data_IF_257723526983
#
_entry.id   IF_257723526983
#
_cell.length_a   1.000
_cell.length_b   1.000
_cell.length_c   1.000
_cell.angle_alpha   90.00
_cell.angle_beta   90.00
_cell.angle_gamma   90.00
#
_symmetry.space_group_name_H-M   'P 1'
#
loop_
_entity.id
_entity.type
_entity.pdbx_description
1 polymer ?
#
# COMPACT_ATOMS: atom_id res chain seq x y z
N UNK A 1 32.03 32.52 8.56
CA UNK A 1 31.00 33.63 8.36
C UNK A 1 30.02 34.19 8.80
N UNK A 2 30.00 35.58 9.32
CA UNK A 2 29.17 36.09 10.72
C UNK A 2 27.82 36.22 10.62
N UNK A 3 27.08 34.96 10.86
CA UNK A 3 25.39 35.77 10.84
C UNK A 3 24.63 37.47 11.20
N UNK A 4 25.55 38.56 10.79
CA UNK A 4 25.24 39.40 10.64
C UNK A 4 24.95 40.17 9.24
N UNK A 5 26.16 39.31 8.18
CA UNK A 5 25.93 39.61 6.72
C UNK A 5 24.43 38.82 6.12
N UNK A 6 24.38 37.54 7.01
CA UNK A 6 23.08 37.29 6.80
C UNK A 6 21.70 38.13 6.89
N UNK A 7 21.93 38.50 7.92
CA UNK A 7 20.87 39.45 8.44
C UNK A 7 20.46 40.78 7.82
N UNK A 8 21.88 41.32 7.39
CA UNK A 8 21.95 42.44 6.14
C UNK A 8 21.67 42.22 4.52
N UNK A 9 21.57 41.00 4.48
CA UNK A 9 21.24 40.20 3.11
C UNK A 9 19.16 40.42 3.13
N UNK A 10 18.45 39.76 4.30
CA UNK A 10 17.59 39.60 4.55
C UNK A 10 16.82 40.88 4.80
N UNK A 11 17.14 41.77 5.12
CA UNK A 11 17.19 43.17 5.02
C UNK A 11 16.89 44.53 4.08
N UNK A 12 17.70 44.11 2.94
CA UNK A 12 18.43 44.64 1.89
C UNK A 12 17.09 44.16 1.03
N UNK A 13 16.65 42.46 0.96
CA UNK A 13 15.89 42.26 -0.01
C UNK A 13 14.14 42.57 0.68
N UNK A 14 13.82 43.19 1.50
CA UNK A 14 12.77 43.43 2.18
C UNK A 14 12.55 45.06 2.03
N UNK A 15 13.71 46.15 2.15
CA UNK A 15 13.96 47.21 1.74
C UNK A 15 13.41 47.67 0.55
N UNK A 16 13.89 47.49 -0.42
CA UNK A 16 14.25 47.73 -1.94
C UNK A 16 13.44 46.65 -3.11
N UNK A 17 12.49 46.40 -2.73
CA UNK A 17 12.04 45.00 -4.01
C UNK A 17 11.64 43.98 -3.41
N UNK A 18 11.61 43.33 -3.02
CA UNK A 18 10.73 41.99 -2.42
C UNK A 18 9.58 41.78 -1.34
N UNK A 19 8.78 43.07 -1.56
CA UNK A 19 7.43 42.86 -1.00
C UNK A 19 6.93 41.90 -1.28
N UNK A 20 6.18 41.85 -2.81
CA UNK A 20 5.67 40.55 -3.64
C UNK A 20 6.04 39.05 -2.75
N UNK A 21 7.45 38.88 -3.34
CA UNK A 21 7.66 37.75 -3.20
C UNK A 21 8.00 37.22 -1.62
N UNK A 22 8.24 37.93 -0.81
CA UNK A 22 8.09 37.97 0.40
C UNK A 22 6.69 37.61 1.64
N UNK A 23 5.45 38.53 1.03
CA UNK A 23 4.41 37.89 1.13
C UNK A 23 3.49 36.90 0.31
N UNK A 24 3.99 37.24 -0.76
CA UNK A 24 3.43 35.69 -1.32
C UNK A 24 3.74 34.42 -0.74
N UNK A 25 5.25 34.08 -0.43
CA UNK A 25 6.04 33.32 0.20
C UNK A 25 5.22 33.06 2.31
N UNK A 26 5.24 33.95 2.76
CA UNK A 26 4.70 34.02 4.41
C UNK A 26 3.32 33.75 3.81
N UNK A 27 2.49 33.90 2.75
CA UNK A 27 1.11 33.99 2.35
C UNK A 27 0.40 32.46 2.33
N UNK A 28 1.90 31.72 1.33
CA UNK A 28 1.98 30.16 1.02
C UNK A 28 2.28 29.20 2.22
N UNK A 29 3.14 30.01 2.75
CA UNK A 29 3.08 29.40 4.12
C UNK A 29 2.47 29.13 4.98
N UNK A 30 1.11 30.31 5.43
CA UNK A 30 0.15 30.40 6.56
C UNK A 30 -0.90 29.45 5.78
N UNK A 31 -1.01 29.66 4.64
CA UNK A 31 -2.36 28.71 4.41
C UNK A 31 -1.92 27.04 4.13
N UNK A 32 -0.96 26.73 4.46
CA UNK A 32 -0.52 25.10 4.48
C UNK A 32 -0.15 25.28 5.84
N UNK A 33 0.29 25.94 6.94
CA UNK A 33 -0.49 25.64 8.03
C UNK A 33 -1.52 25.39 8.36
N UNK A 34 -2.51 26.39 8.17
CA UNK A 34 -3.55 26.92 8.52
C UNK A 34 -4.53 25.10 8.01
N UNK A 35 -4.27 24.48 6.74
CA UNK A 35 -4.33 22.76 6.21
C UNK A 35 -4.06 22.22 6.85
N UNK A 36 -2.70 21.58 7.04
CA UNK A 36 -2.17 20.99 8.39
C UNK A 36 -2.93 21.10 9.22
N UNK A 37 -3.41 22.26 10.03
CA UNK A 37 -4.56 22.37 11.28
C UNK A 37 -5.84 22.09 11.04
N UNK A 38 -6.32 22.36 9.72
CA UNK A 38 -7.65 21.56 9.30
C UNK A 38 -8.04 20.00 9.76
N UNK A 39 -6.94 19.54 8.24
CA UNK A 39 -6.57 18.02 8.07
C UNK A 39 -6.22 17.09 9.50
N UNK A 40 -5.78 17.78 10.41
CA UNK A 40 -5.45 17.21 12.04
C UNK A 40 -6.77 17.09 12.63
N UNK A 41 -7.60 18.19 12.29
CA UNK A 41 -9.04 18.14 13.42
C UNK A 41 -10.02 17.19 12.81
N UNK A 42 -9.81 16.97 10.88
CA UNK A 42 -11.00 16.36 10.54
C UNK A 42 -10.21 14.69 10.63
N UNK A 43 -9.17 14.39 10.10
CA UNK A 43 -8.54 13.33 10.39
C UNK A 43 -8.28 13.03 11.64
N UNK A 44 -8.48 11.21 11.62
CA UNK A 44 -8.54 10.53 12.76
C UNK A 44 -8.28 10.42 14.10
N UNK A 45 -10.04 10.97 15.12
CA UNK A 45 -10.62 10.97 16.10
C UNK A 45 -11.65 9.85 15.90
N UNK A 46 -11.78 9.18 17.03
CA UNK A 46 -12.74 8.24 17.53
C UNK A 46 -12.81 7.17 16.76
N UNK A 47 -12.00 6.74 15.82
CA UNK A 47 -13.13 5.21 15.60
C UNK A 47 -12.39 4.24 16.45
N UNK A 48 -12.81 2.44 15.87
CA UNK A 48 -13.01 1.86 17.20
C UNK A 48 -11.36 1.39 17.10
N UNK A 49 -11.41 0.55 17.91
CA UNK A 49 -9.99 -0.28 17.84
C UNK A 49 -10.01 -1.66 16.72
N UNK A 50 -9.27 -1.68 15.71
CA UNK A 50 -9.31 -2.41 14.48
C UNK A 50 -9.78 -3.83 15.19
N UNK A 51 -10.68 -4.74 14.51
CA UNK A 51 -11.06 -5.99 14.75
C UNK A 51 -9.76 -6.72 14.92
N UNK A 52 -9.44 -7.81 16.09
CA UNK A 52 -8.29 -8.93 15.60
C UNK A 52 -8.62 -9.72 14.92
N UNK A 53 -7.16 -9.95 14.37
CA UNK A 53 -7.27 -10.74 12.86
C UNK A 53 -7.10 -11.84 13.00
N UNK A 54 -6.68 -12.05 13.92
CA UNK A 54 -5.10 -13.98 14.82
C UNK A 54 -6.04 -14.58 14.64
N UNK A 55 -5.59 -15.60 13.90
CA UNK A 55 -5.84 -17.27 13.88
C UNK A 55 -5.65 -17.83 12.31
N UNK A 56 -6.58 -18.75 12.29
CA UNK A 56 -6.40 -20.44 11.13
C UNK A 56 -6.99 -19.70 10.11
N UNK A 57 -6.96 -19.77 8.90
CA UNK A 57 -7.42 -19.12 7.84
C UNK A 57 -7.26 -20.38 6.51
N UNK A 58 -8.46 -20.71 6.02
CA UNK A 58 -8.13 -21.80 4.96
C UNK A 58 -8.03 -23.25 5.81
N UNK A 59 -8.99 -23.31 7.01
CA UNK A 59 -9.25 -24.43 7.60
C UNK A 59 -9.66 -26.23 6.75
N UNK A 60 -10.19 -25.51 5.60
CA UNK A 60 -10.98 -26.32 4.56
C UNK A 60 -9.39 -27.02 4.08
N UNK A 61 -8.71 -26.36 3.69
CA UNK A 61 -7.31 -26.86 3.02
C UNK A 61 -6.54 -27.73 4.06
N UNK A 62 -6.98 -27.95 5.04
CA UNK A 62 -6.15 -29.04 6.33
C UNK A 62 -6.03 -30.15 5.54
N UNK A 63 -5.35 -30.62 5.48
CA UNK A 63 -5.03 -32.58 4.82
C UNK A 63 -4.86 -33.19 5.97
N UNK A 64 -5.22 -34.37 6.00
CA UNK A 64 -4.60 -35.86 6.87
C UNK A 64 -3.31 -35.06 7.45
N UNK A 65 -3.27 -36.05 8.95
CA UNK A 65 -2.09 -35.79 10.26
C UNK A 65 -0.76 -35.71 9.24
N UNK A 66 -0.61 -36.07 8.50
CA UNK A 66 0.61 -35.91 7.75
C UNK A 66 1.09 -34.87 6.60
N UNK A 67 0.07 -33.97 6.67
CA UNK A 67 0.37 -32.91 5.51
C UNK A 67 0.95 -31.73 6.28
N UNK A 68 2.44 -30.63 5.40
CA UNK A 68 2.90 -29.77 5.90
C UNK A 68 1.92 -29.07 6.78
N UNK A 69 2.16 -28.47 7.96
CA UNK A 69 1.33 -27.44 8.54
C UNK A 69 0.94 -26.08 8.28
N UNK A 70 0.43 -26.08 8.66
CA UNK A 70 -0.25 -24.32 8.22
C UNK A 70 1.06 -23.62 8.14
N UNK A 71 1.26 -22.35 6.82
CA UNK A 71 2.10 -21.64 6.36
C UNK A 71 1.21 -20.58 7.76
N UNK A 72 2.83 -19.44 8.03
CA UNK A 72 2.79 -18.49 8.84
C UNK A 72 2.64 -17.44 8.05
N UNK A 73 1.79 -16.44 8.31
CA UNK A 73 1.90 -15.24 8.20
C UNK A 73 1.79 -14.19 9.05
N UNK A 74 2.99 -13.35 9.10
CA UNK A 74 2.79 -11.90 9.65
C UNK A 74 2.89 -10.87 9.08
N UNK A 75 1.69 -9.79 10.14
CA UNK A 75 1.37 -8.65 10.07
C UNK A 75 1.83 -7.71 10.85
N UNK A 76 2.59 -6.95 10.30
CA UNK A 76 3.70 -5.76 11.06
C UNK A 76 2.97 -4.46 10.29
N UNK A 77 3.18 -3.01 11.07
CA UNK A 77 3.15 -1.89 10.12
C UNK A 77 2.19 -0.71 11.74
N UNK A 78 1.65 -0.05 10.75
CA UNK A 78 0.66 1.16 11.56
C UNK A 78 -0.95 0.82 10.75
N UNK A 79 -2.06 1.49 11.62
CA UNK A 79 -3.14 1.36 11.42
C UNK A 79 -3.72 0.73 10.04
N UNK A 80 -3.07 1.13 9.11
CA UNK A 80 -3.45 0.11 7.81
C UNK A 80 -2.95 -1.17 7.98
N UNK A 81 -2.02 -1.35 8.75
CA UNK A 81 -1.59 -2.83 8.32
C UNK A 81 -2.47 -3.81 9.71
N UNK A 82 -2.54 -2.59 10.87
CA UNK A 82 -3.89 -3.51 12.25
C UNK A 82 -5.34 -3.72 11.30
N UNK A 83 -5.45 -2.44 9.85
CA UNK A 83 -6.87 -2.77 10.05
C UNK A 83 -7.71 -2.23 10.66
N UNK A 84 -7.54 -0.40 10.29
CA UNK A 84 -8.29 0.71 10.98
C UNK A 84 -9.40 0.90 10.32
N UNK A 85 -10.79 1.15 10.63
CA UNK A 85 -11.82 1.83 10.19
C UNK A 85 -12.14 0.40 9.45
N UNK A 86 -12.53 -0.77 9.50
CA UNK A 86 -13.28 -2.00 9.41
C UNK A 86 -13.95 -2.46 10.24
N UNK A 87 -15.03 -2.97 10.79
CA UNK A 87 -15.84 -3.26 12.12
C UNK A 87 -15.82 -5.45 11.84
N UNK A 88 -15.15 -5.95 10.45
CA UNK A 88 -15.10 -6.96 10.48
C UNK A 88 -13.72 -7.76 10.53
N UNK A 89 -13.06 -8.43 11.43
CA UNK A 89 -11.88 -9.57 11.07
C UNK A 89 -11.14 -9.45 9.92
N UNK A 90 -12.48 -10.16 9.24
CA UNK A 90 -12.53 -10.51 7.66
C UNK A 90 -12.09 -9.50 6.69
N UNK A 91 -12.50 -8.27 6.77
CA UNK A 91 -12.50 -7.37 6.13
C UNK A 91 -10.85 -6.11 6.44
N UNK A 92 -10.04 -6.85 7.34
CA UNK A 92 -8.50 -6.89 7.61
C UNK A 92 -7.92 -6.76 6.36
N UNK A 93 -6.88 -6.16 5.94
CA UNK A 93 -5.69 -6.39 4.80
C UNK A 93 -5.19 -8.05 5.43
N UNK A 94 -4.72 -8.11 6.93
CA UNK A 94 -4.16 -9.13 6.86
C UNK A 94 -4.77 -10.52 7.21
N UNK A 95 -6.46 -9.88 7.42
CA UNK A 95 -7.38 -11.22 7.00
C UNK A 95 -7.70 -12.02 5.37
N UNK A 96 -7.84 -10.89 4.50
CA UNK A 96 -7.75 -10.65 3.02
C UNK A 96 -6.60 -11.40 2.93
N UNK A 97 -5.37 -11.12 3.15
CA UNK A 97 -4.03 -11.95 2.64
C UNK A 97 -4.05 -13.23 2.77
N UNK A 98 -4.23 -13.19 4.37
CA UNK A 98 -3.94 -14.97 5.22
C UNK A 98 -5.39 -16.19 3.66
N UNK A 99 -6.11 -15.12 3.79
CA UNK A 99 -7.54 -16.09 3.10
C UNK A 99 -7.19 -16.10 2.04
N UNK A 100 -6.68 -15.10 1.01
CA UNK A 100 -5.83 -15.56 -0.35
C UNK A 100 -4.71 -16.38 -0.60
N UNK A 101 -4.26 -15.91 0.32
CA UNK A 101 -2.81 -16.97 0.42
C UNK A 101 -3.61 -18.62 0.21
N UNK A 102 -4.34 -18.64 1.32
CA UNK A 102 -4.81 -19.81 1.83
C UNK A 102 -5.32 -20.61 0.79
N UNK A 103 -6.20 -19.72 -0.17
CA UNK A 103 -6.70 -20.35 -1.19
C UNK A 103 -5.80 -20.73 -2.61
N UNK A 104 -4.69 -20.15 -2.53
CA UNK A 104 -3.59 -19.79 -4.05
C UNK A 104 -2.72 -21.10 -3.52
N UNK A 105 -2.25 -21.33 -2.27
CA UNK A 105 -1.47 -22.42 -1.85
C UNK A 105 -1.88 -23.80 -1.17
N UNK A 106 -3.70 -23.07 -1.57
CA UNK A 106 -4.06 -24.67 -1.16
C UNK A 106 -3.84 -25.43 0.67
N UNK A 107 -3.32 -24.28 1.02
CA UNK A 107 -2.65 -24.94 2.48
C UNK A 107 -3.57 -23.54 3.65
N UNK A 108 -3.84 -24.55 4.96
CA UNK A 108 -4.06 -23.38 6.08
C UNK A 108 -3.18 -22.01 6.29
N UNK A 109 -3.38 -21.36 6.83
CA UNK A 109 -2.58 -20.08 6.76
C UNK A 109 -2.68 -19.54 8.33
N UNK A 110 -1.86 -19.74 9.32
CA UNK A 110 -1.77 -19.02 10.69
C UNK A 110 -1.41 -17.50 10.32
N UNK A 111 -2.35 -17.02 10.92
CA UNK A 111 -2.24 -14.68 10.95
C UNK A 111 -1.83 -14.63 12.27
N UNK A 112 -0.59 -13.69 12.44
CA UNK A 112 -0.50 -13.38 13.66
C UNK A 112 -0.21 -11.87 12.69
N UNK A 113 -1.00 -10.88 13.59
CA UNK A 113 -0.99 -9.83 13.57
C UNK A 113 -0.57 -8.85 14.72
N UNK A 114 0.59 -7.99 14.20
CA UNK A 114 1.55 -7.37 15.62
C UNK A 114 1.28 -5.54 15.03
N UNK A 115 0.79 -5.33 14.14
CA UNK A 115 0.55 -4.12 13.66
C UNK A 115 -0.08 -3.44 14.79
N UNK A 116 0.51 -2.11 15.16
CA UNK A 116 -0.21 -0.90 16.49
C UNK A 116 -0.57 0.36 15.48
N UNK A 117 -2.18 0.85 15.55
CA UNK A 117 -2.77 1.92 15.41
C UNK A 117 -1.55 2.98 15.70
N UNK A 118 -1.29 4.19 14.60
CA UNK A 118 -0.07 5.18 15.24
C UNK A 118 1.16 4.57 15.13
N UNK A 119 1.69 3.48 15.14
CA UNK A 119 3.06 3.50 15.13
C UNK A 119 3.84 3.99 14.17
N UNK A 120 4.88 4.01 14.03
CA UNK A 120 5.97 4.49 13.20
C UNK A 120 7.30 3.63 13.00
N UNK A 121 8.07 3.81 12.19
CA UNK A 121 9.17 2.91 11.84
C UNK A 121 10.12 2.72 13.05
N UNK A 122 9.97 3.35 13.76
CA UNK A 122 10.67 2.84 15.89
C UNK A 122 10.06 1.96 16.04
N UNK A 123 8.56 1.79 16.05
CA UNK A 123 8.05 0.50 16.86
C UNK A 123 8.19 -0.49 16.08
N UNK A 124 8.63 -0.92 14.72
CA UNK A 124 8.91 -1.83 14.16
C UNK A 124 9.80 -3.32 15.23
N UNK A 125 10.96 -2.73 15.78
CA UNK A 125 11.80 -3.17 16.59
C UNK A 125 11.17 -4.26 17.48
N UNK A 126 10.22 -3.50 17.98
CA UNK A 126 9.12 -4.13 19.22
C UNK A 126 7.99 -5.37 18.36
N UNK A 127 7.89 -4.61 17.12
CA UNK A 127 6.72 -5.45 16.53
C UNK A 127 7.55 -7.08 15.74
N UNK A 128 8.79 -6.82 15.28
CA UNK A 128 9.27 -7.72 15.21
C UNK A 128 9.78 -9.08 16.64
N UNK A 129 10.44 -8.28 17.63
CA UNK A 129 10.65 -9.06 18.93
C UNK A 129 9.10 -10.01 18.86
N UNK A 130 7.85 -9.42 18.69
CA UNK A 130 6.38 -9.79 19.25
C UNK A 130 6.49 -11.15 18.35
N UNK A 131 7.17 -11.12 17.09
CA UNK A 131 7.06 -12.10 15.79
C UNK A 131 7.95 -13.28 16.13
N UNK A 132 9.09 -12.87 16.48
CA UNK A 132 10.29 -13.59 16.81
C UNK A 132 10.50 -14.07 18.06
N UNK A 133 10.62 -13.71 19.20
CA UNK A 133 10.67 -13.54 20.72
C UNK A 133 9.94 -14.55 21.51
N UNK A 134 8.85 -14.78 21.03
CA UNK A 134 7.65 -15.21 21.83
C UNK A 134 7.85 -16.89 22.05
N UNK A 135 8.61 -17.56 21.50
CA UNK A 135 8.70 -18.81 21.55
C UNK A 135 7.76 -19.64 20.57
N UNK A 136 7.17 -18.84 19.51
CA UNK A 136 6.67 -19.54 18.34
C UNK A 136 7.83 -19.80 17.08
N UNK A 137 7.46 -20.30 16.48
CA UNK A 137 8.36 -20.80 15.21
C UNK A 137 7.69 -19.71 13.99
N UNK A 138 9.00 -19.12 13.45
CA UNK A 138 9.39 -18.03 12.48
C UNK A 138 7.97 -18.12 11.54
N UNK A 139 7.47 -16.98 11.20
CA UNK A 139 6.53 -16.89 10.16
C UNK A 139 7.32 -17.34 8.99
N UNK A 140 6.61 -18.42 7.83
CA UNK A 140 7.47 -18.23 6.65
C UNK A 140 6.99 -16.80 6.00
N UNK A 141 6.57 -16.13 5.95
CA UNK A 141 6.98 -14.59 5.31
C UNK A 141 5.96 -14.00 6.03
N UNK A 142 6.45 -12.40 5.90
CA UNK A 142 6.06 -10.92 6.71
C UNK A 142 5.60 -10.07 6.07
N UNK A 143 4.58 -9.61 5.98
CA UNK A 143 4.07 -8.23 5.03
C UNK A 143 4.15 -7.02 5.80
N UNK A 144 4.88 -6.12 6.06
CA UNK A 144 4.76 -4.85 6.85
C UNK A 144 4.36 -3.96 5.86
N UNK A 145 3.60 -2.81 6.20
CA UNK A 145 2.97 -1.48 5.72
C UNK A 145 3.14 -0.46 6.81
N UNK A 146 4.42 0.12 6.59
CA UNK A 146 4.53 1.61 7.44
C UNK A 146 5.02 2.52 6.49
N UNK A 147 4.97 4.01 7.40
CA UNK A 147 5.25 4.86 6.73
C UNK A 147 4.36 6.25 6.76
N UNK A 148 3.45 6.50 6.84
CA UNK A 148 2.45 7.34 6.77
C UNK A 148 2.48 7.89 7.53
N UNK A 149 2.39 7.18 9.27
CA UNK A 149 3.35 8.43 10.78
C UNK A 149 4.22 8.81 10.43
N UNK A 150 4.93 8.43 9.74
CA UNK A 150 6.84 9.01 9.49
C UNK A 150 6.34 10.22 8.58
N UNK A 151 5.50 10.06 8.03
CA UNK A 151 5.66 11.46 7.14
C UNK A 151 4.70 12.61 7.89
N UNK A 152 3.43 11.79 8.46
CA UNK A 152 2.62 13.17 9.57
C UNK A 152 3.15 13.60 10.47
N UNK A 153 4.13 12.97 11.16
CA UNK A 153 4.38 12.86 12.29
C UNK A 153 6.05 13.37 11.94
N UNK A 154 6.79 13.03 10.59
CA UNK A 154 8.05 13.99 10.67
C UNK A 154 9.15 13.92 10.85
N UNK A 155 9.01 11.91 10.74
CA UNK A 155 10.21 11.48 11.21
C UNK A 155 11.44 11.80 10.23
N UNK A 156 12.64 11.80 9.84
CA UNK A 156 13.90 12.44 8.71
C UNK A 156 13.58 10.63 7.94
N UNK A 157 13.57 10.73 6.66
CA UNK A 157 13.55 9.75 6.00
C UNK A 157 14.66 8.66 5.96
N UNK A 158 15.59 9.06 6.36
CA UNK A 158 17.06 8.63 6.02
C UNK A 158 16.92 7.61 7.57
N UNK A 159 16.44 8.01 8.67
CA UNK A 159 15.95 7.29 9.73
C UNK A 159 14.53 6.30 9.51
N UNK A 160 13.82 6.74 9.11
CA UNK A 160 12.73 5.68 8.58
C UNK A 160 12.98 4.45 7.90
N UNK A 161 13.68 5.07 7.27
CA UNK A 161 14.30 3.75 5.98
C UNK A 161 15.30 2.88 6.62
N UNK A 162 16.67 3.36 8.00
CA UNK A 162 16.85 2.66 8.57
C UNK A 162 16.75 1.88 9.28
N UNK A 163 15.33 2.14 10.06
CA UNK A 163 14.64 1.29 11.05
C UNK A 163 13.77 0.36 10.24
N UNK A 164 13.34 0.46 9.12
CA UNK A 164 12.43 -0.34 8.43
C UNK A 164 13.84 -1.75 7.63
N UNK A 165 14.88 -1.25 7.39
CA UNK A 165 15.93 -2.08 6.95
C UNK A 165 16.31 -2.51 7.86
N UNK A 166 16.45 -2.46 9.07
CA UNK A 166 16.36 -3.02 10.47
C UNK A 166 15.78 -4.33 10.53
N UNK A 167 14.56 -3.91 10.57
CA UNK A 167 13.24 -4.78 10.72
C UNK A 167 13.43 -6.20 9.41
N UNK A 168 13.29 -5.75 8.23
CA UNK A 168 13.15 -6.45 7.75
C UNK A 168 14.40 -7.07 7.54
N UNK A 169 15.83 -6.98 7.60
CA UNK A 169 17.13 -7.65 8.27
C UNK A 169 16.78 -8.55 9.26
N UNK A 170 16.36 -7.81 10.18
CA UNK A 170 15.81 -8.90 11.16
C UNK A 170 15.19 -10.71 10.88
N UNK A 171 13.89 -10.04 10.26
CA UNK A 171 13.13 -11.05 9.73
C UNK A 171 13.78 -11.91 8.59
N UNK A 172 14.71 -11.26 7.65
CA UNK A 172 15.34 -12.39 6.29
C UNK A 172 16.30 -13.30 7.49
N UNK A 173 16.97 -12.98 8.41
CA UNK A 173 18.29 -13.52 8.72
C UNK A 173 17.36 -14.67 9.91
N UNK A 174 16.05 -14.62 10.30
CA UNK A 174 15.37 -15.73 10.54
C UNK A 174 14.78 -16.43 9.94
N UNK A 175 14.96 -16.13 8.80
CA UNK A 175 14.49 -17.12 7.56
C UNK A 175 13.04 -16.58 7.23
N UNK A 176 12.71 -15.55 7.24
CA UNK A 176 10.87 -15.40 6.76
C UNK A 176 11.45 -14.62 5.91
N UNK A 177 10.01 -15.00 4.64
CA UNK A 177 9.76 -14.14 3.44
C UNK A 177 9.84 -12.62 3.97
N UNK A 178 10.11 -11.33 2.85
CA UNK A 178 9.69 -10.60 3.52
C UNK A 178 9.05 -9.22 2.22
N UNK A 179 7.76 -9.02 2.69
CA UNK A 179 6.89 -8.26 1.39
C UNK A 179 6.82 -6.76 2.18
N UNK A 180 7.05 -5.46 1.45
CA UNK A 180 6.94 -4.09 1.74
C UNK A 180 5.67 -4.04 1.27
N UNK A 181 4.76 -3.05 1.83
CA UNK A 181 3.61 -2.09 1.31
C UNK A 181 3.94 -1.16 1.32
N UNK A 182 4.68 -0.23 0.31
CA UNK A 182 5.69 1.24 0.74
C UNK A 182 4.66 2.21 0.89
N UNK A 183 4.79 3.49 1.54
CA UNK A 183 4.22 4.61 2.51
C UNK A 183 3.04 4.94 1.21
N UNK A 184 1.95 4.89 1.82
CA UNK A 184 0.84 5.17 0.53
C UNK A 184 1.30 6.96 -0.15
N UNK A 185 0.67 7.10 -0.95
CA UNK A 185 0.27 8.49 -1.33
C UNK A 185 -0.30 9.46 -0.68
N UNK A 186 -0.30 9.99 0.17
CA UNK A 186 -0.62 10.89 1.52
C UNK A 186 -1.75 12.10 0.37
N UNK A 187 -1.23 12.68 -0.78
CA UNK A 187 -1.83 13.38 -1.26
C UNK A 187 -3.50 12.86 -2.24
N UNK A 188 -3.29 11.71 -2.26
CA UNK A 188 -4.97 10.65 -2.12
C UNK A 188 -5.73 11.24 -1.33
N UNK A 189 -5.48 11.59 -0.13
CA UNK A 189 -6.72 11.93 1.19
C UNK A 189 -7.20 13.23 0.99
N UNK A 190 -8.55 12.92 0.90
CA UNK A 190 -9.35 13.98 0.62
C UNK A 190 -9.87 15.43 0.95
N UNK A 191 -9.22 15.29 2.26
CA UNK A 191 -8.96 16.73 3.54
C UNK A 191 -7.57 17.29 3.00
N UNK A 192 -7.36 16.81 2.74
CA UNK A 192 -5.83 17.58 2.27
C UNK A 192 -6.00 18.45 0.94
N UNK A 193 -5.85 19.83 1.03
CA UNK A 193 -6.18 20.61 -0.26
C UNK A 193 -4.35 21.60 -0.67
N UNK A 194 -4.55 22.08 -2.15
CA UNK A 194 -3.43 22.73 -2.38
C UNK A 194 -3.62 23.74 -1.68
N UNK A 195 -1.97 23.81 -1.56
CA UNK A 195 -0.77 23.24 -1.62
C UNK A 195 -0.21 21.74 -1.28
N UNK A 196 -0.99 21.96 -0.17
CA UNK A 196 -0.27 20.62 0.23
C UNK A 196 -0.05 19.65 0.34
N UNK A 197 -1.01 19.46 -0.66
CA UNK A 197 -1.66 17.74 -1.55
C UNK A 197 -0.50 17.61 -2.42
N UNK A 198 -0.03 18.86 -3.09
CA UNK A 198 1.30 18.25 -3.84
C UNK A 198 2.33 17.73 -2.65
N UNK A 199 2.75 18.67 -1.49
CA UNK A 199 3.69 18.34 -0.86
C UNK A 199 3.92 16.81 -0.41
N UNK A 200 2.32 16.78 -0.16
CA UNK A 200 2.27 15.38 0.79
C UNK A 200 2.74 14.40 -0.38
N UNK A 201 1.97 14.55 -1.31
CA UNK A 201 2.75 13.10 -2.48
C UNK A 201 4.03 13.34 -2.52
N UNK A 202 4.46 14.40 -2.87
CA UNK A 202 6.36 14.40 -3.17
C UNK A 202 6.53 13.52 -2.15
N UNK A 203 6.76 14.18 -0.38
CA UNK A 203 6.82 13.46 0.21
C UNK A 203 7.24 11.96 0.45
N UNK A 204 5.85 11.87 0.61
CA UNK A 204 5.49 10.05 0.66
C UNK A 204 5.87 9.45 -0.65
N UNK A 205 5.91 9.76 -1.44
CA UNK A 205 6.63 8.77 -2.91
C UNK A 205 8.31 8.82 -2.72
N UNK A 206 8.43 10.26 -2.25
CA UNK A 206 10.13 10.06 -1.71
C UNK A 206 10.42 9.09 -0.96
N UNK A 207 9.72 8.82 -0.03
CA UNK A 207 9.84 7.97 1.34
C UNK A 207 9.85 6.72 0.75
N UNK A 208 8.60 6.60 -0.36
CA UNK A 208 8.25 4.96 -0.61
C UNK A 208 9.48 4.50 -1.68
N UNK A 209 10.23 5.07 -2.63
CA UNK A 209 11.26 4.74 -3.21
C UNK A 209 12.24 4.41 -2.17
N UNK A 210 12.47 5.33 -1.59
CA UNK A 210 14.34 4.90 -0.62
C UNK A 210 13.57 3.78 0.20
N UNK A 211 12.40 3.60 0.84
CA UNK A 211 12.12 2.40 1.64
C UNK A 211 12.46 1.34 0.24
N UNK A 212 11.84 0.96 -0.91
CA UNK A 212 12.50 0.04 -1.86
C UNK A 212 13.25 -0.25 -2.33
N UNK A 213 14.48 0.86 -2.48
CA UNK A 213 15.74 0.82 -2.48
C UNK A 213 16.72 0.08 -1.06
N UNK A 214 16.32 0.55 0.10
CA UNK A 214 16.67 -0.34 0.99
C UNK A 214 16.24 -1.65 1.66
N UNK A 215 14.71 -1.94 0.65
CA UNK A 215 14.13 -3.09 1.20
C UNK A 215 14.77 -4.35 0.12
N UNK A 216 15.16 -4.04 -0.95
CA UNK A 216 15.33 -4.69 -2.50
C UNK A 216 16.96 -5.16 -2.06
N UNK A 217 17.51 -4.36 -1.89
CA UNK A 217 19.12 -4.91 -0.98
C UNK A 217 19.41 -5.60 -0.34
N UNK A 218 18.08 -6.00 0.35
CA UNK A 218 17.98 -6.83 1.40
C UNK A 218 17.75 -8.50 0.97
N UNK A 219 17.25 -8.40 0.02
CA UNK A 219 16.58 -9.82 -1.50
C UNK A 219 15.23 -9.58 -0.36
N UNK A 220 14.34 -8.73 0.17
CA UNK A 220 13.46 -8.64 0.20
C UNK A 220 12.56 -8.17 -1.03
N UNK A 221 11.04 -7.94 -1.07
CA UNK A 221 9.86 -7.17 -2.22
C UNK A 221 9.16 -6.19 -1.69
N UNK A 222 9.21 -5.26 -2.59
CA UNK A 222 8.20 -4.23 -2.62
C UNK A 222 6.91 -4.22 -2.91
N UNK A 223 5.53 -3.81 -2.64
CA UNK A 223 4.34 -3.13 -3.75
C UNK A 223 4.47 -2.01 -3.58
N UNK A 224 4.45 -1.28 -4.40
CA UNK A 224 3.72 0.39 -4.02
C UNK A 224 2.42 0.55 -4.04
N UNK A 225 2.46 1.04 -2.62
CA UNK A 225 0.98 0.94 -2.51
C UNK A 225 0.49 3.04 -2.73
N UNK A 226 1.34 3.42 -3.23
CA UNK A 226 1.27 4.79 -3.90
C UNK A 226 -0.05 4.58 -5.23
N UNK A 227 -1.00 5.51 -4.73
CA UNK A 227 -2.53 5.46 -5.29
C UNK A 227 -2.69 3.94 -5.18
N UNK A 228 -3.15 3.56 -4.02
CA UNK A 228 -3.59 2.13 -4.06
C UNK A 228 -4.70 1.79 -4.78
N UNK A 229 -5.05 2.33 -5.59
CA UNK A 229 -5.88 2.09 -6.96
C UNK A 229 -6.04 2.74 -7.84
N UNK A 230 -4.71 3.45 -8.39
CA UNK A 230 -5.38 4.39 -9.54
C UNK A 230 -6.29 5.55 -9.70
N UNK A 231 -7.24 5.12 -11.06
CA UNK A 231 -8.17 6.04 -11.00
C UNK A 231 -9.07 5.51 -10.52
N UNK A 232 -9.43 4.13 -9.97
CA UNK A 232 -10.77 4.27 -8.83
C UNK A 232 -10.67 4.84 -7.09
N UNK A 233 -9.56 4.95 -6.36
CA UNK A 233 -9.61 5.76 -4.97
C UNK A 233 -9.72 7.05 -5.92
N UNK A 234 -9.14 7.71 -6.95
CA UNK A 234 -9.45 9.40 -7.53
C UNK A 234 -10.81 9.25 -8.04
N UNK A 235 -11.35 8.16 -8.36
CA UNK A 235 -12.92 8.23 -9.44
C UNK A 235 -13.81 8.46 -7.90
N UNK A 236 -13.50 7.81 -7.09
CA UNK A 236 -14.27 6.97 -6.11
C UNK A 236 -13.68 6.81 -4.82
N UNK A 237 -13.88 7.82 -3.87
CA UNK A 237 -12.56 8.33 -3.16
C UNK A 237 -13.50 8.15 -1.47
N UNK A 238 -15.34 8.02 -2.43
CA UNK A 238 -15.95 8.07 -0.73
C UNK A 238 -16.11 6.13 -0.61
N UNK A 239 -16.14 5.52 -1.51
CA UNK A 239 -15.98 4.33 -1.66
C UNK A 239 -15.28 3.43 -0.61
N UNK A 240 -13.66 4.30 -1.37
CA UNK A 240 -12.30 3.71 -0.76
C UNK A 240 -11.64 3.96 0.44
N UNK A 241 -12.46 5.20 0.97
CA UNK A 241 -12.35 5.43 2.35
C UNK A 241 -13.20 4.72 3.17
N UNK A 242 -12.63 5.06 4.53
CA UNK A 242 -13.80 5.02 5.22
C UNK A 242 -14.51 6.21 6.33
N UNK A 243 -15.10 6.56 6.73
CA UNK A 243 -16.09 7.53 7.48
C UNK A 243 -15.20 8.52 7.86
N UNK A 244 -13.71 8.16 8.04
CA UNK A 244 -12.98 9.40 8.37
C UNK A 244 -11.91 10.31 7.02
N UNK A 245 -12.14 9.78 6.08
CA UNK A 245 -11.64 10.06 4.45
C UNK A 245 -9.67 9.56 4.59
N UNK A 246 -9.73 8.92 5.71
CA UNK A 246 -8.28 8.71 5.70
C UNK A 246 -7.40 7.27 6.03
N UNK A 247 -8.18 6.60 6.37
CA UNK A 247 -8.21 4.92 6.62
C UNK A 247 -9.28 4.57 4.98
N UNK A 248 -8.48 3.18 4.38
CA UNK A 248 -9.46 2.61 3.80
C UNK A 248 -10.44 2.15 4.53
N UNK A 249 -11.65 1.42 3.40
CA UNK A 249 -12.56 1.59 3.78
C UNK A 249 -12.41 -0.73 3.76
N UNK A 250 -13.49 -1.25 3.72
CA UNK A 250 -13.62 -2.61 3.62
C UNK A 250 -12.86 -2.76 1.90
N UNK A 251 -13.43 -2.61 0.81
CA UNK A 251 -13.00 -2.26 -0.43
C UNK A 251 -11.86 -1.46 -0.76
N UNK A 252 -11.31 -0.53 0.21
CA UNK A 252 -9.94 0.08 -0.24
C UNK A 252 -8.91 -1.09 0.67
N UNK A 253 -8.93 -2.04 1.69
CA UNK A 253 -8.33 -2.83 2.05
C UNK A 253 -8.59 -4.17 1.03
N UNK A 254 -9.67 -4.38 0.36
CA UNK A 254 -9.89 -5.50 -0.56
C UNK A 254 -8.84 -5.53 -1.39
N UNK A 255 -8.56 -4.46 -1.88
CA UNK A 255 -7.97 -3.50 -3.04
C UNK A 255 -6.61 -3.47 -3.03
N UNK A 256 -5.89 -3.18 -1.76
CA UNK A 256 -4.64 -3.40 -1.30
C UNK A 256 -4.36 -4.79 -0.85
N UNK A 257 -5.13 -5.59 -0.34
CA UNK A 257 -4.60 -6.86 -0.28
C UNK A 257 -4.40 -7.72 -1.91
N UNK A 258 -5.50 -7.31 -2.68
CA UNK A 258 -5.42 -7.72 -4.30
C UNK A 258 -3.96 -7.34 -4.76
N UNK A 259 -3.41 -6.05 -4.49
CA UNK A 259 -2.17 -5.68 -4.88
C UNK A 259 -0.74 -6.28 -4.52
N UNK A 260 -1.14 -6.85 -3.40
CA UNK A 260 -0.27 -7.51 -2.29
C UNK A 260 0.15 -9.00 -2.50
N UNK A 261 -1.49 -9.55 -2.54
CA UNK A 261 -1.27 -11.16 -2.41
C UNK A 261 -0.20 -11.91 -3.81
N UNK A 262 -0.17 -11.35 -4.90
CA UNK A 262 0.66 -11.39 -5.91
C UNK A 262 1.55 -12.06 -5.72
N UNK A 263 2.59 -10.93 -5.31
CA UNK A 263 3.66 -10.58 -4.50
C UNK A 263 4.11 -11.44 -3.07
N UNK A 264 3.22 -11.74 -2.50
CA UNK A 264 3.51 -12.60 -1.63
C UNK A 264 3.59 -14.42 -1.81
N UNK A 265 2.81 -14.29 -2.97
CA UNK A 265 2.66 -16.25 -3.53
C UNK A 265 3.61 -16.18 -4.28
N UNK A 266 4.38 -15.17 -4.66
CA UNK A 266 5.46 -15.11 -5.78
C UNK A 266 6.48 -15.29 -4.86
N UNK A 267 6.88 -14.96 -3.43
CA UNK A 267 7.68 -14.35 -2.44
C UNK A 267 7.79 -16.46 -2.02
N UNK A 268 6.15 -17.09 -1.66
CA UNK A 268 6.49 -18.39 -1.06
C UNK A 268 6.56 -19.32 -2.35
N UNK A 269 6.54 -18.95 -3.69
CA UNK A 269 6.85 -20.21 -4.79
C UNK A 269 5.86 -20.32 -5.31
N UNK A 270 4.71 -20.32 -4.59
CA UNK A 270 2.87 -20.55 -4.58
C UNK A 270 2.35 -19.83 -5.74
N UNK A 271 3.37 -19.13 -6.26
CA UNK A 271 2.77 -18.59 -7.84
C UNK A 271 3.04 -18.92 -9.01
N UNK A 272 2.32 -19.19 -10.04
CA UNK A 272 3.06 -19.77 -11.47
C UNK A 272 3.82 -19.44 -11.99
N UNK A 273 4.52 -18.33 -11.68
CA UNK A 273 5.02 -17.19 -12.91
C UNK A 273 5.91 -16.31 -11.80
N UNK A 274 7.10 -16.62 -11.05
CA UNK A 274 7.05 -15.85 -9.90
C UNK A 274 8.62 -15.19 -10.16
N UNK A 275 9.28 -15.17 -11.10
CA UNK A 275 10.59 -14.50 -11.59
C UNK A 275 10.92 -14.55 -13.49
N UNK A 276 10.24 -14.68 -14.40
CA UNK A 276 10.19 -14.60 -15.15
C UNK A 276 10.10 -13.21 -16.53
N UNK A 277 10.51 -12.28 -17.13
CA UNK A 277 9.84 -11.45 -17.69
C UNK A 277 8.74 -11.39 -18.26
N UNK A 278 7.91 -10.80 -18.00
CA UNK A 278 6.32 -10.77 -19.29
C UNK A 278 6.71 -9.36 -20.21
N UNK A 279 7.16 -9.70 -21.27
CA UNK A 279 6.99 -8.75 -21.98
C UNK A 279 6.02 -7.91 -22.74
N UNK A 280 4.67 -9.06 -22.29
CA UNK A 280 3.28 -8.46 -22.63
C UNK A 280 3.30 -7.36 -21.92
N UNK A 281 3.31 -7.26 -20.54
CA UNK A 281 3.29 -6.70 -19.31
C UNK A 281 3.97 -5.30 -19.10
N UNK A 282 4.81 -5.33 -19.86
CA UNK A 282 5.40 -4.10 -19.62
C UNK A 282 6.52 -4.39 -18.82
N UNK A 283 7.58 -5.50 -18.49
CA UNK A 283 7.89 -5.13 -17.35
C UNK A 283 9.45 -5.17 -17.92
N UNK A 284 10.16 -4.42 -16.56
CA UNK A 284 11.32 -4.03 -17.14
C UNK A 284 12.42 -4.56 -16.16
N UNK A 285 13.63 -4.81 -16.47
CA UNK A 285 14.68 -4.79 -15.85
C UNK A 285 15.79 -3.58 -15.53
N UNK A 286 15.59 -2.76 -14.14
CA UNK A 286 16.11 -1.68 -13.97
C UNK A 286 17.07 -1.36 -13.12
N UNK A 287 18.19 -0.97 -12.76
CA UNK A 287 18.79 -0.38 -11.72
C UNK A 287 18.17 -0.09 -11.00
N UNK A 288 18.06 -0.62 -9.46
CA UNK A 288 17.19 -0.25 -8.15
C UNK A 288 16.79 0.57 -7.90
N UNK A 289 17.68 2.04 -8.50
CA UNK A 289 17.49 3.23 -7.90
C UNK A 289 15.76 3.61 -9.14
N UNK A 290 16.10 3.61 -10.55
CA UNK A 290 15.16 3.39 -11.70
C UNK A 290 14.37 2.45 -11.15
N UNK A 291 13.89 1.40 -10.88
CA UNK A 291 13.09 1.07 -10.32
C UNK A 291 11.93 1.29 -9.02
N UNK A 292 12.72 2.30 -8.31
CA UNK A 292 12.29 2.42 -6.78
C UNK A 292 11.72 3.81 -7.66
N UNK A 293 12.05 4.47 -8.19
CA UNK A 293 11.56 5.94 -8.86
C UNK A 293 10.16 5.56 -9.61
N UNK A 294 10.48 4.56 -10.73
CA UNK A 294 8.99 3.88 -11.07
C UNK A 294 7.82 3.77 -10.84
N UNK A 295 8.67 3.15 -9.63
CA UNK A 295 7.59 2.22 -9.17
C UNK A 295 6.60 3.22 -8.00
N UNK A 296 7.67 4.21 -7.01
CA UNK A 296 6.86 5.35 -6.39
C UNK A 296 6.37 6.04 -7.24
N UNK A 297 5.83 6.33 -8.69
CA UNK A 297 4.78 7.27 -9.10
C UNK A 297 4.05 6.27 -9.49
N UNK A 298 3.63 4.49 -9.70
CA UNK A 298 2.73 3.77 -10.70
C UNK A 298 2.05 2.76 -8.99
N UNK A 299 0.75 2.58 -8.57
CA UNK A 299 0.26 2.35 -7.87
C UNK A 299 0.62 0.49 -8.24
N UNK A 300 0.74 -0.35 -7.57
CA UNK A 300 0.69 -2.13 -7.59
C UNK A 300 1.58 -2.52 -8.52
N UNK A 301 2.94 -1.45 -8.58
CA UNK A 301 3.96 -2.09 -9.21
C UNK A 301 4.61 -3.08 -8.24
N UNK A 302 5.42 -4.49 -8.54
CA UNK A 302 6.11 -4.63 -7.64
C UNK A 302 7.42 -4.69 -7.77
N UNK A 303 8.51 -4.58 -6.84
CA UNK A 303 9.96 -4.20 -7.19
C UNK A 303 10.52 -5.44 -6.47
N UNK A 304 10.88 -6.11 -7.38
CA UNK A 304 11.65 -7.81 -7.17
C UNK A 304 13.08 -7.78 -7.25
N UNK A 305 14.19 -8.19 -6.26
CA UNK A 305 15.26 -8.23 -6.19
C UNK A 305 15.97 -9.14 -6.98
N UNK A 306 17.36 -8.27 -8.31
CA UNK A 306 17.21 -9.97 -9.09
C UNK A 306 18.98 -9.81 -9.09
N UNK A 307 19.50 -10.21 -9.73
CA UNK A 307 21.21 -10.38 -9.87
C UNK A 307 21.53 -9.33 -9.87
N UNK A 308 22.73 -8.57 -9.22
CA UNK A 308 23.70 -7.19 -9.15
C UNK A 308 22.60 -6.23 -8.41
N UNK A 309 23.25 -5.24 -9.53
CA UNK A 309 22.61 -4.30 -8.78
C UNK A 309 20.87 -3.59 -9.64
N UNK A 310 20.13 -4.91 -10.08
CA UNK A 310 18.94 -4.71 -10.88
C UNK A 310 18.29 -5.03 -10.02
N UNK A 311 16.83 -4.50 -10.17
CA UNK A 311 15.27 -5.23 -10.01
C UNK A 311 13.89 -5.25 -10.95
N UNK A 312 13.73 -6.65 -10.62
CA UNK A 312 12.54 -6.73 -12.08
C UNK A 312 11.53 -5.88 -11.69
N UNK A 313 10.90 -5.24 -12.09
CA UNK A 313 9.83 -3.61 -12.28
C UNK A 313 8.49 -4.71 -12.78
N UNK A 314 7.61 -5.17 -12.23
CA UNK A 314 6.45 -5.63 -12.61
C UNK A 314 5.13 -4.81 -12.58
N UNK A 315 4.26 -4.54 -13.34
CA UNK A 315 3.44 -3.73 -13.44
C UNK A 315 1.89 -4.71 -13.51
N UNK A 316 1.57 -4.77 -12.64
CA UNK A 316 0.58 -6.05 -12.26
C UNK A 316 -0.97 -5.43 -12.66
N UNK A 317 -1.39 -4.92 -13.49
CA UNK A 317 -2.11 -4.03 -14.53
C UNK A 317 -3.19 -5.23 -14.75
N UNK A 318 -4.77 -5.01 -13.84
CA UNK A 318 -5.64 -5.61 -14.17
C UNK A 318 -5.90 -5.83 -15.65
N UNK A 319 -6.47 -6.79 -16.23
CA UNK A 319 -6.77 -7.64 -17.08
C UNK A 319 -8.34 -6.69 -17.13
N UNK A 320 -8.63 -5.86 -17.08
CA UNK A 320 -10.38 -5.25 -17.02
C UNK A 320 -11.05 -6.58 -18.19
N UNK A 321 -11.76 -7.76 -17.48
CA UNK A 321 -12.88 -8.43 -18.37
C UNK A 321 -13.60 -7.30 -19.01
N UNK A 322 -14.03 -7.01 -20.26
CA UNK A 322 -14.83 -6.18 -20.69
C UNK A 322 -16.41 -6.51 -20.10
N UNK A 323 -16.52 -5.68 -19.26
CA UNK A 323 -18.12 -5.36 -18.77
C UNK A 323 -19.24 -6.25 -20.28
N UNK A 324 -20.04 -6.89 -20.20
CA UNK A 324 -20.85 -6.66 -21.14
C UNK A 324 -21.80 -5.49 -21.27
N UNK A 325 -21.79 -4.85 -22.20
CA UNK A 325 -22.32 -3.51 -22.40
C UNK A 325 -23.66 -3.85 -22.39
N UNK A 326 -24.27 -3.82 -21.47
CA UNK A 326 -25.77 -3.55 -21.34
C UNK A 326 -26.68 -3.32 -22.42
N UNK A 327 -26.35 -2.34 -23.00
CA UNK A 327 -26.66 -1.86 -24.92
C UNK A 327 -26.52 -2.62 -26.04
N UNK A 328 -25.98 -4.02 -26.08
CA UNK A 328 -26.31 -4.66 -26.94
C UNK A 328 -27.30 -5.65 -27.21
N UNK A 329 -28.07 -5.75 -26.64
CA UNK A 329 -29.49 -6.61 -25.98
C UNK A 329 -30.90 -6.04 -26.49
N UNK A 330 -30.83 -5.31 -27.26
CA UNK A 330 -32.17 -4.38 -27.75
C UNK A 330 -32.18 -4.44 -29.19
N UNK A 331 -31.98 -5.09 -29.70
CA UNK A 331 -32.49 -5.09 -31.09
C UNK A 331 -32.67 -6.31 -32.40
N UNK A 332 -33.08 -7.31 -31.47
CA UNK A 332 -33.57 -8.43 -32.21
C UNK A 332 -34.81 -9.05 -31.76
N UNK A 333 -36.14 -8.66 -32.39
CA UNK A 333 -37.16 -9.11 -31.92
C UNK A 333 -38.61 -8.42 -32.77
N UNK A 334 -38.57 -8.13 -33.92
CA UNK A 334 -39.75 -7.41 -35.06
C UNK A 334 -40.30 -9.19 -35.40
N UNK A 335 -40.95 -9.58 -34.61
CA UNK A 335 -41.86 -10.60 -35.11
C UNK A 335 -42.60 -9.95 -36.26
N UNK A 336 -43.05 -11.42 -37.28
CA UNK A 336 -43.11 -11.45 -38.41
C UNK A 336 -44.58 -11.06 -38.30
N UNK A 337 -45.81 -10.80 -38.65
CA UNK A 337 -47.31 -10.27 -38.63
C UNK A 337 -47.96 -11.59 -38.84
N UNK A 338 -48.87 -11.74 -38.00
CA UNK A 338 -49.80 -13.35 -37.81
C UNK A 338 -50.90 -13.62 -39.62
N UNK A 339 -49.99 -14.99 -39.90
CA UNK A 339 -51.08 -15.01 -41.37
C UNK A 339 -52.33 -15.28 -40.91
N UNK A 340 -53.70 -15.00 -41.59
CA UNK A 340 -55.10 -15.64 -41.76
C UNK A 340 -54.97 -16.57 -42.36
N UNK A 341 -55.81 -17.35 -41.03
CA UNK A 341 -56.26 -19.05 -41.28
C UNK A 341 -57.54 -18.87 -41.94
N UNK A 342 -57.86 -19.25 -43.13
CA UNK A 342 -59.49 -19.20 -43.96
C UNK A 342 -59.74 -20.99 -43.00
N UNK A 343 -60.68 -21.17 -42.68
CA UNK A 343 -61.24 -22.41 -42.68
C UNK A 343 -62.05 -22.93 -43.61
N UNK A 344 -62.13 -24.16 -43.56
CA UNK A 344 -62.55 -25.34 -45.03
C UNK A 344 -63.93 -25.24 -44.80
N UNK A 345 -64.33 -24.75 -46.12
CA UNK A 345 -65.62 -25.56 -47.15
C UNK A 345 -66.59 -23.97 -46.86
#
# INVERSE_FOLDING_TARGET
MSRARTARRIAAGAAYGGGGLGLVGVATVGLVLAEVQFAKRTVGTGLPDPPRADGLYGSEFGGPEQSPGPLRLGMLGDSTAAGLGVRRARQTPAALLASGLASVAERPVELRNVALSGAMSDDLDRQVGLLLDDGRPVPDVCVIMIGANDVTRRMPPTQSVRLLTSAVRRLRLAGSEVVVGTCPDLGTIEPVYQPLRWLARRVSRQLAAAQTIGVVALGARTVSMGDLLGPEFAANPREMFGPDSYHPSAEGYATAAMAVLPTLCAALGVWPESDRLDVSRDEDMLPVAQAASAAAGEAGTEVTPARGPWALLKHRRRRRVPGEDPAAASSTGTGPPPAEVAGPA
#
